data_IF_759748559689
#
_entry.id   IF_759748559689
#
_cell.length_a   1.000
_cell.length_b   1.000
_cell.length_c   1.000
_cell.angle_alpha   90.00
_cell.angle_beta   90.00
_cell.angle_gamma   90.00
#
_symmetry.space_group_name_H-M   'P 1'
#
loop_
_entity.id
_entity.type
_entity.pdbx_description
1 polymer ?
#
# COMPACT_ATOMS: atom_id res chain seq x y z
N UNK A 1 -18.53 0.11 -16.74
CA UNK A 1 -19.77 1.22 -16.59
C UNK A 1 -18.67 1.88 -15.51
N UNK A 2 -18.74 1.27 -13.82
CA UNK A 2 -18.14 1.76 -13.00
C UNK A 2 -17.32 2.78 -12.83
N UNK A 3 -16.20 1.82 -13.65
CA UNK A 3 -15.11 2.91 -13.77
C UNK A 3 -14.86 4.23 -14.34
N UNK A 4 -15.63 4.61 -15.41
CA UNK A 4 -15.84 6.09 -15.95
C UNK A 4 -16.45 6.88 -14.92
N UNK A 5 -17.45 6.15 -14.16
CA UNK A 5 -18.07 6.78 -13.42
C UNK A 5 -17.60 7.33 -12.43
N UNK A 6 -16.74 6.42 -11.57
CA UNK A 6 -15.70 7.03 -10.45
C UNK A 6 -14.38 7.92 -10.72
N UNK A 7 -13.91 7.87 -12.30
CA UNK A 7 -13.17 8.77 -12.81
C UNK A 7 -13.65 10.22 -12.82
N UNK A 8 -14.87 10.14 -13.31
CA UNK A 8 -15.63 11.35 -13.44
C UNK A 8 -15.94 11.94 -11.75
N UNK A 9 -16.34 11.09 -10.90
CA UNK A 9 -16.74 11.83 -9.78
C UNK A 9 -15.48 12.07 -8.95
N UNK A 10 -14.09 11.25 -9.12
CA UNK A 10 -12.92 12.00 -9.02
C UNK A 10 -12.40 13.60 -9.39
N UNK A 11 -12.63 13.52 -10.56
CA UNK A 11 -12.52 14.74 -11.12
C UNK A 11 -13.05 15.67 -11.15
N UNK A 12 -14.74 15.72 -10.56
CA UNK A 12 -15.88 16.67 -10.19
C UNK A 12 -15.44 17.57 -8.42
N UNK A 13 -15.11 16.10 -7.62
CA UNK A 13 -14.55 16.66 -6.55
C UNK A 13 -13.92 17.67 -6.32
N UNK A 14 -12.40 17.31 -7.32
CA UNK A 14 -11.32 18.04 -7.22
C UNK A 14 -12.31 19.68 -7.47
N UNK A 15 -13.05 19.66 -7.95
CA UNK A 15 -13.52 21.22 -8.39
C UNK A 15 -14.73 21.86 -7.50
N UNK A 16 -15.66 21.14 -6.85
CA UNK A 16 -16.51 21.09 -5.81
C UNK A 16 -16.23 21.81 -4.36
N UNK A 17 -17.20 22.88 -3.87
CA UNK A 17 -16.79 23.46 -2.43
C UNK A 17 -16.68 22.04 -1.31
N UNK A 18 -16.20 22.24 -0.41
CA UNK A 18 -15.89 21.07 0.55
C UNK A 18 -17.38 20.64 1.31
N UNK A 19 -18.38 21.81 1.49
CA UNK A 19 -19.86 21.26 1.46
C UNK A 19 -20.35 20.50 0.60
N UNK A 20 -20.04 20.48 -0.84
CA UNK A 20 -20.87 19.70 -2.07
C UNK A 20 -20.15 18.45 -2.22
N UNK A 21 -18.55 18.44 -1.60
CA UNK A 21 -17.88 17.15 -2.43
C UNK A 21 -18.38 16.10 -0.52
N UNK A 22 -18.48 17.03 0.55
CA UNK A 22 -18.95 15.97 1.54
C UNK A 22 -20.36 15.52 1.65
N UNK A 23 -21.55 15.86 0.94
CA UNK A 23 -22.40 15.87 0.35
C UNK A 23 -22.43 14.34 -0.46
N UNK A 24 -21.39 14.39 -1.73
CA UNK A 24 -21.22 13.58 -2.71
C UNK A 24 -20.69 12.50 -1.84
N UNK A 25 -19.36 12.33 -1.42
CA UNK A 25 -18.99 11.17 -0.33
C UNK A 25 -19.96 10.68 0.40
N UNK A 26 -21.00 11.24 1.56
CA UNK A 26 -21.91 10.55 1.97
C UNK A 26 -23.05 9.90 1.13
N UNK A 27 -23.25 10.54 -0.27
CA UNK A 27 -24.09 9.75 -0.99
C UNK A 27 -23.84 8.97 -1.92
N UNK A 28 -22.66 8.91 -2.33
CA UNK A 28 -22.09 8.40 -3.80
C UNK A 28 -20.89 7.94 -3.03
N UNK A 29 -20.77 7.70 -1.74
CA UNK A 29 -19.12 6.78 -1.58
C UNK A 29 -19.57 6.03 -0.28
N UNK A 30 -20.05 6.81 0.39
CA UNK A 30 -20.38 5.51 1.88
C UNK A 30 -21.62 5.69 2.10
N UNK A 31 -22.52 6.17 1.59
CA UNK A 31 -23.67 5.55 1.07
C UNK A 31 -24.79 4.16 1.07
N UNK A 32 -25.53 3.80 1.78
CA UNK A 32 -26.10 2.02 2.34
C UNK A 32 -25.98 1.28 0.94
N UNK A 33 -27.20 2.15 -0.26
CA UNK A 33 -27.03 1.40 -1.40
C UNK A 33 -25.72 1.65 -2.26
N UNK A 34 -25.24 1.78 -2.01
CA UNK A 34 -23.50 2.13 -3.28
C UNK A 34 -23.05 0.88 -3.41
N UNK A 35 -22.77 0.01 -4.27
CA UNK A 35 -22.24 -1.69 -4.29
C UNK A 35 -20.70 -0.98 -3.77
N UNK A 36 -20.17 -2.32 -3.08
CA UNK A 36 -19.15 -1.98 -2.54
C UNK A 36 -17.73 -1.79 -3.56
N UNK A 37 -17.88 -2.74 -4.56
CA UNK A 37 -17.32 -2.23 -5.97
C UNK A 37 -16.71 -0.98 -5.76
N UNK A 38 -18.23 -0.38 -6.51
CA UNK A 38 -18.24 1.51 -6.96
C UNK A 38 -17.49 2.04 -6.28
N UNK A 39 -17.61 1.72 -4.81
CA UNK A 39 -17.37 2.74 -3.75
C UNK A 39 -15.98 2.73 -3.73
N UNK A 40 -15.68 1.83 -3.66
CA UNK A 40 -13.99 1.54 -3.71
C UNK A 40 -12.81 1.91 -5.01
N UNK A 41 -13.80 2.28 -5.94
CA UNK A 41 -12.83 2.62 -7.33
C UNK A 41 -13.32 4.22 -7.32
N UNK A 42 -14.74 4.81 -6.32
CA UNK A 42 -14.64 6.16 -6.35
C UNK A 42 -13.69 6.68 -5.23
N UNK A 43 -13.37 5.91 -4.05
CA UNK A 43 -12.69 6.19 -2.86
C UNK A 43 -11.00 6.56 -4.07
N UNK A 44 -11.11 5.57 -4.39
CA UNK A 44 -9.44 5.36 -4.85
C UNK A 44 -9.25 6.22 -6.15
N UNK A 45 -10.62 6.72 -6.77
CA UNK A 45 -10.61 8.17 -7.84
C UNK A 45 -10.16 9.79 -7.08
N UNK A 46 -10.95 9.75 -6.18
CA UNK A 46 -10.54 10.91 -5.17
C UNK A 46 -9.31 10.68 -4.58
N UNK A 47 -8.84 10.01 -4.19
CA UNK A 47 -7.15 9.70 -3.51
C UNK A 47 -6.51 10.36 -4.58
N UNK A 48 -6.56 9.95 -6.00
CA UNK A 48 -5.69 10.34 -7.25
C UNK A 48 -5.98 11.88 -7.56
N UNK A 49 -6.86 12.12 -7.38
CA UNK A 49 -7.70 13.43 -7.88
C UNK A 49 -7.89 14.48 -6.83
N UNK A 50 -7.82 14.44 -5.98
CA UNK A 50 -7.99 15.38 -4.92
C UNK A 50 -7.96 14.78 -3.26
N UNK A 51 -6.24 14.17 -3.40
CA UNK A 51 -5.99 13.27 -2.34
C UNK A 51 -6.50 14.24 -0.99
N UNK A 52 -6.36 15.53 -0.82
CA UNK A 52 -6.67 16.36 0.28
C UNK A 52 -8.19 16.42 1.14
N UNK A 53 -9.38 15.79 0.07
CA UNK A 53 -10.69 16.10 0.32
C UNK A 53 -10.99 15.54 1.31
N UNK A 54 -10.84 14.14 1.71
CA UNK A 54 -11.12 13.15 2.64
C UNK A 54 -10.84 14.38 3.97
N UNK A 55 -9.42 14.61 4.21
CA UNK A 55 -9.36 15.44 5.01
C UNK A 55 -9.84 16.65 5.30
N UNK A 56 -9.82 17.77 4.23
CA UNK A 56 -10.67 18.89 4.32
C UNK A 56 -12.26 18.30 4.87
N UNK A 57 -12.46 17.38 4.35
CA UNK A 57 -14.11 16.97 4.48
C UNK A 57 -14.25 16.15 5.96
N UNK A 58 -13.51 16.13 6.83
CA UNK A 58 -13.77 14.80 7.79
C UNK A 58 -13.53 13.60 7.90
N UNK A 59 -13.57 12.88 6.60
CA UNK A 59 -14.41 11.74 6.36
C UNK A 59 -13.12 10.42 6.28
N UNK A 60 -11.55 11.07 6.61
CA UNK A 60 -10.57 10.12 6.83
C UNK A 60 -10.96 8.72 7.60
N UNK A 61 -11.99 8.71 8.77
CA UNK A 61 -11.79 7.76 9.27
C UNK A 61 -12.58 6.73 8.88
N UNK A 62 -13.38 6.89 8.19
CA UNK A 62 -14.86 6.37 7.52
C UNK A 62 -14.66 5.76 6.46
N UNK A 63 -14.00 6.66 5.44
CA UNK A 63 -12.63 5.91 4.30
C UNK A 63 -11.78 5.13 4.46
N UNK A 64 -11.41 5.08 5.26
CA UNK A 64 -10.07 4.11 5.52
C UNK A 64 -10.69 3.17 6.48
N UNK A 65 -11.79 3.34 7.25
CA UNK A 65 -12.48 2.03 8.04
C UNK A 65 -13.46 1.04 6.37
N UNK A 66 -13.82 1.63 5.28
CA UNK A 66 -14.37 1.09 4.20
C UNK A 66 -13.98 0.30 3.47
N UNK A 67 -12.38 0.93 3.10
CA UNK A 67 -11.45 0.17 1.97
C UNK A 67 -11.16 -0.75 3.20
N UNK A 68 -10.36 -0.41 4.43
CA UNK A 68 -9.96 -1.99 5.56
C UNK A 68 -10.88 -2.95 5.11
N UNK A 69 -12.28 -2.91 5.82
CA UNK A 69 -13.59 -3.97 5.48
C UNK A 69 -13.31 -4.25 4.32
N UNK A 70 -13.09 -4.02 2.76
CA UNK A 70 -13.19 -4.19 1.17
C UNK A 70 -12.01 -5.18 1.40
N UNK A 71 -10.87 -5.19 1.94
CA UNK A 71 -9.59 -6.21 1.71
C UNK A 71 -9.90 -7.82 2.03
N UNK A 72 -10.62 -8.03 3.36
CA UNK A 72 -10.93 -9.38 3.16
C UNK A 72 -11.87 -10.00 2.67
N UNK A 73 -12.75 -9.16 1.37
CA UNK A 73 -14.02 -9.77 0.56
C UNK A 73 -13.32 -10.79 -0.17
N UNK A 74 -14.30 -11.56 -0.95
CA UNK A 74 -14.38 -12.78 -1.96
C UNK A 74 -14.37 -12.18 -3.27
N UNK A 75 -14.84 -10.81 -3.85
CA UNK A 75 -14.87 -10.43 -4.59
C UNK A 75 -13.49 -9.14 -4.92
N UNK A 76 -12.55 -9.69 -6.06
CA UNK A 76 -11.10 -9.40 -5.96
C UNK A 76 -11.00 -8.18 -6.38
N UNK A 77 -12.07 -7.60 -6.68
CA UNK A 77 -11.76 -5.90 -7.60
C UNK A 77 -11.86 -5.39 -6.02
N UNK A 78 -13.01 -5.54 -5.97
CA UNK A 78 -13.34 -4.52 -4.17
C UNK A 78 -11.85 -4.85 -3.22
N UNK A 79 -11.55 -5.89 -3.32
CA UNK A 79 -9.99 -6.42 -2.65
C UNK A 79 -9.36 -5.85 -2.72
N UNK A 80 -8.48 -5.94 -3.97
CA UNK A 80 -7.44 -5.13 -4.64
C UNK A 80 -7.88 -3.62 -4.45
N UNK A 81 -8.74 -3.03 -4.98
CA UNK A 81 -9.28 -1.64 -4.27
C UNK A 81 -9.18 -1.07 -3.15
N UNK A 82 -9.41 -2.05 -2.37
CA UNK A 82 -9.14 -1.71 -1.00
C UNK A 82 -7.52 -1.36 -0.49
N UNK A 83 -6.86 -2.20 -0.47
CA UNK A 83 -6.03 -2.62 -0.35
C UNK A 83 -5.01 -1.04 -1.41
N UNK A 84 -5.18 -1.09 -2.45
CA UNK A 84 -4.66 0.51 -3.00
C UNK A 84 -5.22 1.55 -2.47
N UNK A 85 -6.55 1.60 -1.58
CA UNK A 85 -6.99 2.96 -1.20
C UNK A 85 -5.91 3.75 -0.12
N UNK A 86 -5.74 2.36 1.06
CA UNK A 86 -5.41 2.30 2.25
C UNK A 86 -3.80 2.32 1.73
N UNK A 87 -2.97 2.16 1.35
CA UNK A 87 -2.12 2.33 -0.09
C UNK A 87 -1.67 3.80 -0.17
N UNK A 88 -2.54 4.23 -1.19
CA UNK A 88 -2.36 6.18 -1.62
C UNK A 88 -2.78 6.42 -0.25
N UNK A 89 -3.40 6.18 0.77
CA UNK A 89 -3.51 7.41 1.98
C UNK A 89 -1.71 6.92 2.61
N UNK A 90 -1.40 5.87 3.08
CA UNK A 90 0.04 5.83 3.33
C UNK A 90 1.01 6.71 2.50
N UNK A 91 0.96 6.32 1.09
CA UNK A 91 2.13 6.94 0.43
C UNK A 91 2.11 8.46 0.30
N UNK A 92 0.30 8.78 0.31
CA UNK A 92 0.40 10.30 -0.09
C UNK A 92 0.96 11.32 1.27
N UNK A 93 1.66 12.15 1.03
CA UNK A 93 2.42 13.55 1.71
C UNK A 93 0.94 13.87 2.69
N UNK A 94 -0.28 14.18 1.98
CA UNK A 94 -1.04 14.87 3.11
C UNK A 94 -1.44 14.14 4.32
N UNK A 95 -1.81 12.74 4.06
CA UNK A 95 -1.77 11.90 5.57
C UNK A 95 -0.49 11.69 5.96
N UNK A 96 0.51 11.64 5.88
CA UNK A 96 2.35 11.72 6.77
C UNK A 96 2.06 12.33 7.52
N UNK A 97 1.53 13.90 7.21
CA UNK A 97 1.71 14.78 8.80
C UNK A 97 1.21 14.20 10.07
N UNK A 98 -0.33 13.28 9.99
CA UNK A 98 -0.80 12.55 11.11
C UNK A 98 0.41 11.12 11.34
N UNK A 99 1.16 11.09 11.85
CA UNK A 99 2.18 9.83 11.47
C UNK A 99 0.88 8.65 12.62
N UNK A 100 -0.05 9.13 13.74
CA UNK A 100 -0.26 8.51 14.35
C UNK A 100 -1.57 7.54 13.14
N UNK A 101 -2.32 8.40 12.59
CA UNK A 101 -2.93 7.49 11.53
C UNK A 101 -2.66 6.36 10.58
N UNK A 102 -1.61 7.47 9.83
CA UNK A 102 -0.88 6.52 9.14
C UNK A 102 0.23 5.06 9.96
N UNK A 103 0.27 5.11 11.32
CA UNK A 103 0.15 4.28 12.01
C UNK A 103 -0.28 3.10 12.02
N UNK A 104 -1.90 3.47 12.62
CA UNK A 104 -2.59 2.75 12.49
C UNK A 104 -2.85 1.79 11.56
N UNK A 105 -3.07 3.09 10.25
CA UNK A 105 -3.20 2.10 8.96
C UNK A 105 -2.40 1.17 8.60
N UNK A 106 -0.59 1.27 8.74
CA UNK A 106 0.11 0.32 8.49
C UNK A 106 -0.25 -0.97 9.43
N UNK A 107 -0.56 -0.73 10.58
CA UNK A 107 -0.73 -1.79 11.59
C UNK A 107 -2.13 -2.69 11.48
N UNK A 108 -2.96 -2.26 10.62
CA UNK A 108 -4.44 -2.88 10.50
C UNK A 108 -3.83 -3.79 9.11
N UNK A 109 -3.19 -3.30 8.45
CA UNK A 109 -2.84 -3.50 7.07
C UNK A 109 -1.82 -4.80 7.43
N UNK A 110 -1.02 -4.80 8.36
CA UNK A 110 -0.40 -6.22 8.98
C UNK A 110 -1.15 -6.60 9.32
N UNK A 111 -2.20 -6.69 10.06
CA UNK A 111 -3.65 -7.61 10.65
C UNK A 111 -4.11 -8.82 9.78
N UNK A 112 -4.34 -7.60 7.98
CA UNK A 112 -5.11 -7.97 7.20
C UNK A 112 -4.36 -9.23 6.36
N UNK A 113 -3.15 -9.20 6.41
CA UNK A 113 -2.08 -9.45 5.45
C UNK A 113 -1.31 -10.98 6.27
N UNK A 114 -1.75 -11.26 7.37
CA UNK A 114 -1.64 -12.55 8.15
C UNK A 114 -2.93 -13.48 8.26
N UNK A 115 -3.74 -12.59 7.53
CA UNK A 115 -5.41 -13.33 7.61
C UNK A 115 -5.14 -13.84 5.91
N UNK A 116 -6.07 -15.10 5.56
CA UNK A 116 -6.40 -15.68 4.41
C UNK A 116 -7.18 -14.85 3.36
N UNK A 117 -6.40 -13.92 3.06
CA UNK A 117 -6.93 -13.35 1.54
C UNK A 117 -6.48 -13.29 0.30
N UNK A 118 -7.31 -12.81 -0.51
CA UNK A 118 -7.27 -12.70 -1.86
C UNK A 118 -5.29 -12.36 -2.09
N UNK A 119 -4.93 -13.35 -2.89
CA UNK A 119 -3.16 -13.58 -3.38
C UNK A 119 -2.94 -12.06 -4.05
N UNK A 120 -3.79 -12.01 -4.45
CA UNK A 120 -3.48 -10.48 -5.38
C UNK A 120 -3.57 -9.18 -3.97
N UNK A 121 -4.40 -9.34 -3.50
CA UNK A 121 -4.59 -8.23 -2.81
C UNK A 121 -3.28 -8.28 -1.30
N UNK A 122 -2.67 -9.42 -1.46
CA UNK A 122 -1.56 -9.97 -0.39
C UNK A 122 -0.41 -8.81 -1.11
N UNK A 123 -0.28 -8.85 -2.43
CA UNK A 123 1.03 -8.53 -3.12
C UNK A 123 0.15 -7.27 -3.46
N UNK A 124 -0.28 -6.69 -3.14
CA UNK A 124 -0.69 -5.07 -3.58
C UNK A 124 -0.26 -4.39 -1.99
N UNK A 125 -0.70 -5.02 -0.87
CA UNK A 125 -0.72 -4.83 0.50
C UNK A 125 1.19 -4.71 0.95
N UNK A 126 1.87 -5.54 0.48
CA UNK A 126 3.44 -6.07 0.51
C UNK A 126 4.32 -4.50 -0.61
N UNK A 127 3.59 -4.02 -1.59
CA UNK A 127 3.68 -3.14 -2.55
C UNK A 127 3.64 -1.67 -2.13
N UNK A 128 2.47 -1.90 -1.43
CA UNK A 128 2.13 -0.12 -0.67
C UNK A 128 3.16 -0.15 0.09
N UNK A 129 3.22 -1.32 1.43
CA UNK A 129 4.19 -1.53 2.45
C UNK A 129 5.85 -0.97 2.31
N UNK A 130 6.31 -1.58 0.60
CA UNK A 130 7.38 -1.13 0.05
C UNK A 130 7.58 0.12 -0.08
N UNK A 131 6.32 0.92 -1.23
CA UNK A 131 6.37 1.91 -1.67
C UNK A 131 6.67 3.07 -0.28
N UNK A 132 5.88 3.03 0.70
CA UNK A 132 6.03 4.01 2.43
C UNK A 132 7.39 3.96 2.33
N UNK A 133 8.11 2.62 2.72
CA UNK A 133 9.26 2.28 3.05
C UNK A 133 10.62 3.03 2.06
N UNK A 134 10.07 3.28 0.90
CA UNK A 134 11.26 3.87 0.12
C UNK A 134 10.97 5.12 0.07
N UNK A 135 9.33 5.88 0.39
CA UNK A 135 9.27 7.30 -0.06
C UNK A 135 9.47 7.84 1.66
N UNK A 136 9.17 7.38 2.68
CA UNK A 136 9.00 8.03 3.69
C UNK A 136 9.65 6.76 4.94
N UNK A 137 10.81 6.21 4.99
CA UNK A 137 11.23 5.59 5.51
C UNK A 137 11.46 5.99 7.46
N UNK A 138 11.02 6.98 7.76
CA UNK A 138 10.54 7.37 8.68
C UNK A 138 9.33 6.91 9.33
N UNK A 139 8.43 6.43 8.44
CA UNK A 139 6.87 5.88 9.07
C UNK A 139 7.19 4.21 9.57
N UNK A 140 7.95 3.92 8.61
CA UNK A 140 8.47 2.34 8.60
C UNK A 140 9.32 2.28 10.03
N UNK A 141 10.55 2.68 9.89
CA UNK A 141 11.39 2.45 10.80
C UNK A 141 10.78 2.24 12.65
N UNK A 142 9.94 3.05 12.73
CA UNK A 142 8.93 2.94 14.21
C UNK A 142 8.44 1.83 14.82
N UNK A 143 7.87 1.06 13.27
CA UNK A 143 6.98 0.02 13.35
C UNK A 143 7.47 -1.50 13.20
N UNK A 144 8.92 -1.34 12.77
CA UNK A 144 9.89 -2.62 12.11
C UNK A 144 9.23 -4.14 12.98
N UNK A 145 8.99 -3.54 14.66
CA UNK A 145 8.47 -4.83 15.35
C UNK A 145 7.08 -5.45 14.96
N UNK A 146 6.47 -4.45 14.17
CA UNK A 146 4.76 -4.94 13.59
C UNK A 146 5.24 -5.70 11.85
N UNK A 147 6.08 -4.47 11.28
CA UNK A 147 6.21 -4.79 9.64
C UNK A 147 7.18 -6.07 9.62
N UNK A 148 8.32 -6.44 10.06
CA UNK A 148 9.08 -7.31 9.86
C UNK A 148 8.40 -8.82 9.95
N UNK A 149 7.80 -9.39 11.22
CA UNK A 149 7.30 -10.59 11.25
C UNK A 149 6.09 -10.95 10.43
N UNK A 150 5.23 -9.93 9.73
CA UNK A 150 4.45 -10.45 9.16
C UNK A 150 5.01 -10.59 7.46
N UNK A 151 6.19 -9.88 7.47
CA UNK A 151 6.59 -9.98 5.74
C UNK A 151 7.40 -11.25 5.80
N UNK A 152 7.96 -11.30 6.97
CA UNK A 152 8.67 -12.48 7.29
C UNK A 152 7.75 -13.64 6.97
N UNK A 153 7.13 -14.18 7.00
CA UNK A 153 5.62 -15.37 7.11
C UNK A 153 5.27 -15.34 5.44
N UNK A 154 5.06 -13.86 4.92
CA UNK A 154 4.99 -13.38 3.25
C UNK A 154 6.26 -14.31 2.47
N UNK A 155 7.51 -14.10 2.78
CA UNK A 155 8.75 -14.72 2.29
C UNK A 155 8.61 -15.80 2.45
N UNK A 156 8.10 -16.89 3.02
CA UNK A 156 8.05 -18.11 2.79
C UNK A 156 6.91 -18.70 1.92
N UNK A 157 6.31 -17.71 1.13
CA UNK A 157 4.73 -18.43 0.26
C UNK A 157 5.52 -19.20 -0.76
N UNK A 158 4.53 -19.93 -1.17
CA UNK A 158 4.87 -20.58 -2.06
C UNK A 158 4.53 -19.67 -3.83
N UNK A 159 3.70 -18.64 -3.53
CA UNK A 159 3.07 -18.17 -4.44
C UNK A 159 3.92 -16.77 -4.86
N UNK A 160 4.98 -16.88 -6.18
CA UNK A 160 5.65 -16.45 -6.27
C UNK A 160 6.04 -14.88 -6.49
N UNK A 161 4.67 -13.83 -7.24
CA UNK A 161 4.49 -13.20 -6.85
C UNK A 161 4.51 -12.41 -5.04
N UNK A 162 3.76 -13.11 -4.76
CA UNK A 162 3.24 -12.36 -2.87
C UNK A 162 4.88 -12.42 -2.59
N UNK A 163 5.56 -13.59 -2.97
CA UNK A 163 7.15 -13.87 -2.24
C UNK A 163 7.85 -12.79 -2.60
N UNK A 164 8.12 -12.56 -3.76
CA UNK A 164 8.88 -11.06 -4.75
C UNK A 164 8.63 -10.00 -3.83
N UNK A 165 7.45 -9.45 -3.84
CA UNK A 165 6.76 -8.66 -3.30
C UNK A 165 7.23 -8.61 -1.61
N UNK A 166 6.93 -9.23 -0.94
CA UNK A 166 7.15 -9.59 0.29
C UNK A 166 9.41 -9.29 0.41
N UNK A 167 9.69 -9.99 -0.28
CA UNK A 167 11.22 -9.75 -0.40
C UNK A 167 11.74 -8.11 -0.77
N UNK A 168 11.08 -7.77 -1.75
CA UNK A 168 11.37 -6.17 -1.83
C UNK A 168 10.94 -5.60 -0.30
N UNK A 169 9.35 -5.40 0.31
CA UNK A 169 9.18 -5.15 1.05
C UNK A 169 10.06 -4.96 2.36
N UNK A 170 10.55 -6.06 2.63
CA UNK A 170 11.27 -6.41 4.01
C UNK A 170 13.00 -5.68 3.48
N UNK A 171 12.93 -5.76 2.16
CA UNK A 171 14.51 -5.33 2.05
C UNK A 171 14.78 -3.27 2.19
N UNK A 172 13.34 -2.96 1.45
CA UNK A 172 13.29 -1.99 1.90
C UNK A 172 12.87 -0.72 3.06
N UNK A 173 12.18 -2.05 4.36
CA UNK A 173 11.86 -1.85 5.34
C UNK A 173 12.87 -1.64 6.22
N UNK A 174 13.58 -3.00 6.06
CA UNK A 174 15.38 -2.62 6.96
C UNK A 174 16.48 -2.11 6.41
N UNK A 175 16.01 -0.65 5.35
CA UNK A 175 16.54 0.23 4.40
C UNK A 175 18.12 -0.71 3.95
N UNK A 176 18.30 -1.68 3.63
CA UNK A 176 19.54 -2.45 2.99
C UNK A 176 19.59 -2.37 2.19
N UNK A 177 18.87 -1.33 1.06
CA UNK A 177 19.37 -1.12 0.23
C UNK A 177 20.43 0.44 0.15
N UNK A 178 20.44 1.05 1.46
CA UNK A 178 21.39 1.72 1.35
C UNK A 178 22.67 0.82 2.54
N UNK A 179 22.14 0.94 3.88
CA UNK A 179 23.30 0.22 4.59
C UNK A 179 22.61 -0.61 5.76
N UNK A 180 23.55 -1.22 6.36
CA UNK A 180 23.02 -2.19 7.42
C UNK A 180 22.57 -1.85 8.71
N UNK A 181 22.46 -0.31 8.87
CA UNK A 181 22.21 -0.34 10.42
C UNK A 181 21.11 -0.06 10.90
N UNK A 182 20.01 0.20 10.41
CA UNK A 182 18.70 0.02 10.48
C UNK A 182 18.59 -1.23 11.05
N UNK A 183 19.02 -2.64 9.90
CA UNK A 183 18.67 -3.48 10.23
C UNK A 183 19.32 -4.17 11.49
N UNK A 184 21.01 -4.26 11.71
CA UNK A 184 21.53 -3.84 13.12
C UNK A 184 20.55 -3.93 14.57
N UNK A 185 20.10 -1.80 14.16
CA UNK A 185 19.40 -1.67 15.08
C UNK A 185 18.15 -2.53 16.04
N UNK A 186 17.33 -3.29 14.32
CA UNK A 186 15.99 -3.93 14.93
C UNK A 186 16.62 -5.30 15.42
N UNK A 187 17.66 -6.09 14.94
CA UNK A 187 18.10 -7.26 15.15
C UNK A 187 17.98 -7.12 16.80
N UNK A 188 18.35 -5.77 17.51
CA UNK A 188 19.08 -5.94 19.05
C UNK A 188 17.50 -5.50 19.42
N UNK A 189 16.36 -5.35 18.89
CA UNK A 189 15.36 -5.20 19.36
C UNK A 189 14.68 -6.82 19.74
N UNK A 190 14.51 -7.75 19.13
CA UNK A 190 14.14 -8.89 18.77
C UNK A 190 14.41 -10.42 19.65
N UNK A 191 13.88 -11.13 20.06
CA UNK A 191 14.02 -12.31 20.47
C UNK A 191 15.19 -12.97 19.81
N UNK A 192 15.68 -13.98 20.57
CA UNK A 192 16.83 -14.52 20.16
C UNK A 192 16.45 -15.72 19.03
N UNK A 193 15.09 -16.05 18.88
CA UNK A 193 14.83 -17.11 18.12
C UNK A 193 14.56 -16.02 16.53
N UNK A 194 13.83 -14.98 16.62
CA UNK A 194 13.23 -14.45 15.75
C UNK A 194 14.55 -13.72 14.70
N UNK A 195 15.70 -13.77 15.67
CA UNK A 195 16.66 -12.74 15.26
C UNK A 195 16.98 -14.25 14.40
N UNK A 196 17.73 -15.19 14.80
CA UNK A 196 18.53 -16.57 14.09
C UNK A 196 17.28 -16.83 12.44
N UNK A 197 16.24 -16.57 12.96
CA UNK A 197 15.43 -16.94 11.56
C UNK A 197 15.60 -15.69 10.08
N UNK A 198 15.59 -14.13 10.74
CA UNK A 198 15.56 -13.09 10.08
C UNK A 198 17.18 -13.31 9.61
N UNK A 199 18.53 -13.38 10.58
CA UNK A 199 19.74 -13.57 10.30
C UNK A 199 20.13 -14.65 8.76
N UNK A 200 19.68 -15.83 9.18
CA UNK A 200 19.49 -16.60 7.83
C UNK A 200 19.12 -16.26 6.96
N UNK A 201 17.93 -15.58 6.91
CA UNK A 201 17.23 -15.59 5.64
C UNK A 201 18.05 -14.19 4.85
N UNK A 202 18.30 -13.24 5.78
CA UNK A 202 19.13 -11.94 5.23
C UNK A 202 20.50 -12.73 4.55
N UNK A 203 21.47 -13.26 5.26
CA UNK A 203 22.52 -14.01 4.20
C UNK A 203 22.24 -14.61 3.10
N UNK A 204 21.25 -15.34 3.24
CA UNK A 204 20.63 -16.31 2.09
C UNK A 204 20.09 -15.61 0.56
N UNK A 205 19.49 -14.48 1.18
CA UNK A 205 18.44 -13.73 0.45
C UNK A 205 18.52 -12.22 0.35
N UNK A 206 18.80 -11.90 1.13
CA UNK A 206 18.83 -10.32 1.44
C UNK A 206 19.87 -9.04 1.03
N UNK A 207 20.70 -10.18 1.29
CA UNK A 207 22.23 -9.43 1.30
C UNK A 207 22.53 -9.41 -0.09
N UNK A 208 22.09 -10.26 -1.10
CA UNK A 208 22.44 -10.49 -2.62
C UNK A 208 20.99 -9.51 -3.31
N UNK A 209 19.90 -9.70 -2.77
CA UNK A 209 18.82 -8.37 -3.27
C UNK A 209 18.98 -7.26 -3.05
N UNK A 210 20.09 -6.87 -2.10
CA UNK A 210 20.89 -5.96 -1.45
C UNK A 210 21.95 -4.71 -2.02
N UNK A 211 22.58 -6.04 -2.19
CA UNK A 211 23.77 -5.85 -3.30
C UNK A 211 23.46 -5.55 -4.94
N UNK A 212 22.46 -6.02 -5.32
CA UNK A 212 21.62 -5.94 -6.47
C UNK A 212 20.79 -4.47 -6.82
N UNK A 213 20.02 -4.19 -5.78
CA UNK A 213 19.41 -2.89 -5.53
C UNK A 213 20.52 -1.97 -5.32
N UNK A 214 21.49 -2.08 -4.93
CA UNK A 214 22.34 -1.04 -4.38
C UNK A 214 22.88 -0.84 -6.11
N UNK A 215 23.25 -1.65 -6.46
CA UNK A 215 24.08 -1.43 -7.86
C UNK A 215 23.19 -1.44 -9.44
N UNK A 216 21.95 -1.37 -9.05
CA UNK A 216 21.27 -0.69 -10.01
C UNK A 216 20.99 0.70 -10.01
N UNK A 217 20.58 1.23 -8.04
CA UNK A 217 20.66 2.22 -8.09
C UNK A 217 22.26 3.41 -8.73
N UNK A 218 23.25 2.62 -8.82
CA UNK A 218 24.52 3.18 -9.14
C UNK A 218 24.25 3.31 -10.24
N UNK A 219 23.64 2.87 -10.90
CA UNK A 219 23.72 2.86 -12.78
C UNK A 219 22.92 3.98 -13.16
N UNK A 220 21.81 4.09 -12.38
CA UNK A 220 20.63 5.12 -13.15
C UNK A 220 21.25 6.52 -13.06
N UNK A 221 22.51 6.46 -12.60
CA UNK A 221 23.70 7.82 -12.83
C UNK A 221 22.79 8.89 -12.86
N UNK A 222 21.34 9.70 -11.89
CA UNK A 222 20.46 10.71 -11.62
C UNK A 222 19.78 10.57 -12.87
N UNK A 223 19.46 9.56 -13.28
CA UNK A 223 18.61 8.76 -14.41
C UNK A 223 17.20 8.76 -13.28
N UNK A 224 16.10 8.96 -13.50
CA UNK A 224 14.91 8.45 -13.08
C UNK A 224 14.62 6.96 -12.89
N UNK A 225 14.65 6.60 -11.85
CA UNK A 225 14.01 5.08 -11.63
C UNK A 225 12.49 4.62 -12.18
N UNK A 226 12.93 4.13 -13.29
CA UNK A 226 11.50 3.30 -14.34
C UNK A 226 10.94 2.18 -13.53
N UNK A 227 11.77 1.71 -12.65
CA UNK A 227 11.19 0.23 -11.48
C UNK A 227 10.20 1.17 -10.65
N UNK A 228 10.67 2.44 -9.96
CA UNK A 228 10.04 2.92 -8.96
C UNK A 228 9.09 3.98 -9.34
N UNK A 229 9.27 4.37 -10.64
CA UNK A 229 7.64 5.31 -11.25
C UNK A 229 6.54 3.70 -11.76
N UNK A 230 6.94 2.70 -12.11
CA UNK A 230 6.17 1.57 -12.35
C UNK A 230 5.09 1.34 -11.08
N UNK A 231 6.25 1.05 -10.04
CA UNK A 231 5.42 0.90 -8.68
C UNK A 231 4.48 1.74 -8.49
N UNK A 232 4.95 3.28 -7.85
CA UNK A 232 4.39 4.56 -8.20
C UNK A 232 2.98 4.58 -8.89
N UNK A 233 2.92 4.18 -9.87
CA UNK A 233 1.91 4.37 -10.80
C UNK A 233 0.90 3.14 -10.65
N UNK A 234 1.38 1.86 -10.00
CA UNK A 234 0.10 0.57 -9.43
C UNK A 234 0.01 0.93 -8.47
N UNK A 235 0.40 1.94 -7.49
CA UNK A 235 -0.22 2.15 -6.06
C UNK A 235 -0.98 3.63 -6.61
N UNK A 236 -0.64 4.32 -7.02
CA UNK A 236 -1.52 5.17 -7.91
C UNK A 236 -2.62 5.06 -8.67
N UNK A 237 -2.87 3.80 -9.58
CA UNK A 237 -3.74 2.90 -10.36
C UNK A 237 -5.20 3.43 -9.89
N UNK A 238 -6.33 3.51 -10.97
CA UNK A 238 -7.77 3.12 -10.68
C UNK A 238 -8.26 2.46 -10.82
N UNK A 239 -9.04 1.01 -10.61
CA UNK A 239 -8.92 0.05 -11.25
C UNK A 239 -7.65 -0.90 -11.71
N UNK A 240 -8.10 -1.92 -12.19
CA UNK A 240 -6.71 -2.99 -12.10
C UNK A 240 -6.00 -2.61 -14.26
N UNK A 241 -4.71 -2.43 -14.04
CA UNK A 241 -3.70 -1.80 -14.67
C UNK A 241 -4.09 -3.45 -15.67
N UNK A 242 -4.82 -3.62 -16.49
CA UNK A 242 -4.82 -4.95 -17.47
C UNK A 242 -6.44 -5.54 -16.80
N UNK A 243 -7.52 -5.07 -16.68
CA UNK A 243 -8.45 -5.97 -17.58
C UNK A 243 -8.79 -5.60 -19.00
N UNK A 244 -7.92 -6.97 -20.01
CA UNK A 244 -8.20 -6.48 -21.39
C UNK A 244 -9.62 -6.64 -21.60
N UNK A 245 -9.95 -5.44 -22.93
CA UNK A 245 -11.36 -5.80 -22.92
C UNK A 245 -12.13 -7.10 -22.87
N UNK A 246 -13.18 -7.18 -21.82
CA UNK A 246 -14.66 -8.26 -21.39
C UNK A 246 -14.66 -7.74 -20.37
N UNK A 247 -15.92 -7.22 -20.61
CA UNK A 247 -16.79 -7.32 -19.58
C UNK A 247 -17.97 -6.14 -19.99
N UNK A 248 -18.49 -5.70 -20.98
CA UNK A 248 -19.61 -4.99 -21.47
C UNK A 248 -20.24 -6.05 -21.05
N UNK A 249 -21.02 -6.42 -20.25
CA UNK A 249 -22.83 -6.58 -20.07
C UNK A 249 -23.12 -6.72 -18.17
#
# INVERSE_FOLDING_TARGET
MWLVSAKLLGAFCKHQNTEEAAYLIQTQILGENVPLSASMLAINSVLVESPKLFIETGYVQEIANAALAAIPNTIESSSTAGALAIGKMIVNEAYQVDQELVGELINKLCIVLSQDIITESKRLILVCIRAVARQAPWLIEPRLSQVVPVIMTSVRERVIPVKLAAERALLFSLQLQKDDSVYQTYLGTIDTTANKALVDYHRRILSKLALNERARLEQLHGQEDAEAIEEDAEVFSVGGLNVGTADDE
#
